data_IF_115675309540
#
_entry.id   IF_115675309540
#
_cell.length_a   1.000
_cell.length_b   1.000
_cell.length_c   1.000
_cell.angle_alpha   90.00
_cell.angle_beta   90.00
_cell.angle_gamma   90.00
#
_symmetry.space_group_name_H-M   'P 1'
#
loop_
_entity.id
_entity.type
_entity.pdbx_description
1 polymer ?
#
# COMPACT_ATOMS: atom_id res chain seq x y z
N UNK A 1 8.40 18.69 -9.20
CA UNK A 1 7.94 17.10 -9.87
C UNK A 1 6.55 17.36 -10.31
N UNK A 2 6.05 17.08 -11.50
CA UNK A 2 5.13 16.95 -12.51
C UNK A 2 4.20 15.39 -12.66
N UNK A 3 3.40 15.16 -11.63
CA UNK A 3 2.81 13.53 -11.79
C UNK A 3 1.87 13.63 -12.55
N UNK A 4 1.62 11.99 -13.03
CA UNK A 4 0.44 11.60 -13.81
C UNK A 4 -0.27 11.00 -13.13
N UNK A 5 -0.85 10.65 -12.79
CA UNK A 5 -2.07 9.52 -11.97
C UNK A 5 -3.06 8.86 -13.04
N UNK A 6 -2.77 7.69 -12.89
CA UNK A 6 -3.40 6.50 -13.35
C UNK A 6 -4.67 5.55 -12.67
N UNK A 7 -6.01 5.85 -12.94
CA UNK A 7 -6.79 5.66 -12.31
C UNK A 7 -7.41 6.49 -11.50
N UNK A 8 -8.79 6.84 -10.98
CA UNK A 8 -9.37 8.13 -10.61
C UNK A 8 -10.46 7.65 -9.26
N UNK A 9 -9.77 6.79 -9.16
CA UNK A 9 -10.27 6.50 -7.32
C UNK A 9 -10.31 7.18 -6.37
N UNK A 10 -11.17 6.75 -4.88
CA UNK A 10 -10.82 7.46 -3.94
C UNK A 10 -9.48 7.70 -3.21
N UNK A 11 -8.46 6.51 -3.56
CA UNK A 11 -7.43 6.93 -3.27
C UNK A 11 -6.22 7.87 -4.01
N UNK A 12 -6.52 7.83 -5.16
CA UNK A 12 -6.00 9.34 -6.24
C UNK A 12 -6.39 10.01 -5.80
N UNK A 13 -8.08 10.59 -5.36
CA UNK A 13 -7.88 11.73 -4.98
C UNK A 13 -7.25 12.58 -3.65
N UNK A 14 -6.93 11.23 -2.82
CA UNK A 14 -6.56 11.83 -1.49
C UNK A 14 -4.58 11.79 -1.86
N UNK A 15 -4.66 11.54 -2.53
CA UNK A 15 -2.94 11.58 -2.92
C UNK A 15 -3.15 13.25 -3.55
N UNK A 16 -3.78 13.14 -4.56
CA UNK A 16 -4.02 14.44 -5.14
C UNK A 16 -4.10 15.89 -4.33
N UNK A 17 -5.35 15.70 -2.88
CA UNK A 17 -4.99 16.21 -1.77
C UNK A 17 -3.31 16.47 -1.14
N UNK A 18 -2.85 15.84 -0.96
CA UNK A 18 -1.61 15.65 -0.29
C UNK A 18 -0.48 16.56 -1.53
N UNK A 19 -0.32 16.41 -2.52
CA UNK A 19 0.46 16.71 -3.51
C UNK A 19 0.44 18.71 -3.18
N UNK A 20 -1.17 19.44 -2.65
CA UNK A 20 -1.21 19.91 -2.21
C UNK A 20 -0.62 21.15 -1.60
N UNK A 21 0.33 20.13 -0.65
CA UNK A 21 1.02 20.67 0.26
C UNK A 21 2.43 20.94 0.59
N UNK A 22 3.12 20.16 -1.06
CA UNK A 22 4.10 19.62 -1.32
C UNK A 22 4.71 20.52 -2.13
N UNK A 23 5.69 21.23 -1.98
CA UNK A 23 6.47 22.83 -2.75
C UNK A 23 6.74 22.23 -4.01
N UNK A 24 7.13 22.73 -5.15
CA UNK A 24 7.02 21.95 -6.29
C UNK A 24 6.88 20.99 -6.53
N UNK A 25 5.87 20.34 -6.56
CA UNK A 25 4.71 19.29 -6.88
C UNK A 25 3.55 19.77 -7.40
N UNK A 26 3.24 19.28 -8.41
CA UNK A 26 1.76 19.31 -9.09
C UNK A 26 1.33 18.03 -9.51
N UNK A 27 -0.15 18.04 -10.09
CA UNK A 27 -0.47 16.60 -10.81
C UNK A 27 -1.12 17.52 -11.97
N UNK A 28 -0.33 16.78 -12.83
CA UNK A 28 -0.34 17.47 -14.19
C UNK A 28 -0.85 17.17 -15.28
N UNK A 29 -1.45 15.58 -15.22
CA UNK A 29 -2.28 14.71 -16.03
C UNK A 29 -2.90 13.67 -15.28
N UNK A 30 -3.94 13.17 -15.92
CA UNK A 30 -4.81 11.87 -15.14
C UNK A 30 -5.65 11.50 -15.98
N UNK A 31 -5.43 9.77 -16.08
CA UNK A 31 -6.58 8.87 -16.75
C UNK A 31 -6.90 8.14 -16.12
N UNK A 32 -8.16 8.07 -16.31
CA UNK A 32 -9.59 7.11 -16.38
C UNK A 32 -10.42 6.80 -17.50
N UNK A 33 -11.00 5.39 -16.96
CA UNK A 33 -11.74 5.50 -18.15
C UNK A 33 -13.00 5.79 -18.07
N UNK A 34 -13.92 6.23 -17.40
CA UNK A 34 -14.76 7.13 -17.20
C UNK A 34 -14.54 8.09 -17.52
N UNK A 35 -15.12 8.91 -18.36
CA UNK A 35 -14.68 10.59 -19.06
C UNK A 35 -15.38 11.57 -17.83
N UNK A 36 -16.89 11.27 -17.05
CA UNK A 36 -16.89 12.23 -16.27
C UNK A 36 -16.27 12.11 -15.52
N UNK A 37 -15.97 11.43 -14.62
CA UNK A 37 -14.75 10.80 -13.17
C UNK A 37 -13.22 11.78 -13.62
N UNK A 38 -12.74 11.67 -14.73
CA UNK A 38 -11.64 12.61 -15.02
C UNK A 38 -11.64 13.72 -15.49
N UNK A 39 -13.13 13.98 -15.70
CA UNK A 39 -13.11 15.35 -16.04
C UNK A 39 -13.25 16.04 -14.50
N UNK A 40 -14.27 15.64 -13.58
CA UNK A 40 -14.08 15.86 -12.83
C UNK A 40 -13.39 16.22 -11.88
N UNK A 41 -12.30 14.95 -11.61
CA UNK A 41 -11.10 15.09 -10.83
C UNK A 41 -10.11 16.01 -11.46
N UNK A 42 -10.22 16.70 -12.90
CA UNK A 42 -9.61 17.63 -13.52
C UNK A 42 -9.91 18.86 -12.93
N UNK A 43 -11.14 19.11 -12.70
CA UNK A 43 -11.93 20.54 -12.42
C UNK A 43 -11.22 20.38 -10.92
N UNK A 44 -11.78 19.59 -10.38
CA UNK A 44 -11.49 19.39 -8.62
C UNK A 44 -9.97 20.00 -8.46
N UNK A 45 -9.34 18.88 -8.82
CA UNK A 45 -7.63 19.24 -8.76
C UNK A 45 -7.30 20.47 -9.20
N UNK A 46 -7.20 21.00 -10.17
CA UNK A 46 -6.58 21.98 -10.93
C UNK A 46 -5.80 21.26 -12.25
N UNK A 47 -5.98 19.94 -12.86
CA UNK A 47 -5.09 19.08 -13.23
C UNK A 47 -4.92 19.61 -14.64
N UNK A 48 -3.65 19.62 -15.39
CA UNK A 48 -3.80 20.45 -16.69
C UNK A 48 -4.46 19.58 -17.68
N UNK A 49 -4.24 18.35 -17.79
CA UNK A 49 -4.15 17.42 -18.61
C UNK A 49 -5.43 16.13 -18.41
N UNK A 50 -6.44 16.08 -18.90
CA UNK A 50 -7.56 14.79 -18.67
C UNK A 50 -8.00 13.49 -20.03
N UNK A 51 -6.56 12.73 -19.81
CA UNK A 51 -6.30 11.56 -20.61
C UNK A 51 -7.18 11.06 -20.66
N UNK A 52 -7.24 9.70 -22.02
CA UNK A 52 -8.85 8.74 -22.15
C UNK A 52 -7.75 7.77 -21.77
N UNK A 53 -6.62 7.51 -21.77
CA UNK A 53 -6.00 6.11 -21.47
C UNK A 53 -4.90 6.83 -20.96
N UNK A 54 -4.39 5.76 -19.96
CA UNK A 54 -2.66 5.58 -19.15
C UNK A 54 -1.95 6.10 -20.28
N UNK A 55 -1.36 5.51 -21.33
CA UNK A 55 -0.61 5.46 -22.34
C UNK A 55 -0.36 7.04 -22.70
N UNK A 56 -1.39 8.08 -23.32
CA UNK A 56 -1.68 9.18 -22.66
C UNK A 56 -0.65 9.74 -21.89
N UNK A 57 -0.59 9.61 -20.58
CA UNK A 57 -0.09 9.90 -19.67
C UNK A 57 1.34 9.67 -19.55
N UNK A 58 1.87 8.31 -20.30
CA UNK A 58 3.03 7.94 -19.97
C UNK A 58 3.95 8.52 -21.65
N UNK A 59 2.96 8.67 -22.07
CA UNK A 59 3.94 9.57 -23.61
C UNK A 59 3.92 11.10 -23.55
N UNK A 60 3.43 11.48 -22.25
CA UNK A 60 3.69 12.73 -22.36
C UNK A 60 4.67 13.31 -21.49
N UNK A 61 5.91 14.27 -22.28
CA UNK A 61 6.94 14.17 -22.02
C UNK A 61 7.26 15.39 -20.83
N UNK A 62 6.16 15.92 -20.54
CA UNK A 62 6.11 16.35 -19.26
C UNK A 62 5.59 15.93 -17.90
N UNK A 63 5.20 14.48 -17.71
CA UNK A 63 5.10 13.61 -16.70
C UNK A 63 6.50 13.09 -16.77
N UNK A 64 6.32 13.49 -15.30
CA UNK A 64 7.74 13.41 -14.68
C UNK A 64 8.50 12.00 -14.05
N UNK A 65 6.72 11.59 -13.09
CA UNK A 65 6.44 10.28 -12.46
C UNK A 65 4.92 9.76 -12.73
N UNK A 66 5.05 8.55 -12.28
CA UNK A 66 3.08 8.44 -12.10
C UNK A 66 2.87 7.63 -10.99
N UNK A 67 1.99 8.12 -10.26
CA UNK A 67 1.12 7.33 -9.25
C UNK A 67 0.24 6.59 -10.14
N UNK A 68 -0.16 5.20 -9.61
CA UNK A 68 -0.79 4.10 -9.85
C UNK A 68 -1.75 3.68 -9.15
N UNK A 69 -3.17 4.22 -9.32
CA UNK A 69 -4.01 4.01 -8.17
C UNK A 69 -5.16 3.33 -9.17
N UNK A 70 -5.17 2.27 -9.76
CA UNK A 70 -6.06 0.59 -10.57
C UNK A 70 -6.03 -0.16 -9.59
N UNK A 71 -6.95 -1.37 -9.65
CA UNK A 71 -7.03 -2.84 -8.90
C UNK A 71 -5.69 -3.54 -9.09
N UNK A 72 -5.46 -4.56 -8.32
CA UNK A 72 -4.66 -4.66 -8.21
C UNK A 72 -3.77 -5.96 -9.08
N UNK A 73 -4.85 -6.62 -10.01
CA UNK A 73 -4.04 -6.78 -10.98
C UNK A 73 -3.50 -6.26 -12.48
N UNK A 74 -4.02 -5.32 -12.35
CA UNK A 74 -3.49 -3.96 -13.52
C UNK A 74 -2.25 -3.55 -12.84
N UNK A 75 -2.17 -3.52 -11.57
CA UNK A 75 -0.19 -2.96 -10.97
C UNK A 75 0.60 -2.87 -12.20
N UNK A 76 1.00 -4.36 -11.91
CA UNK A 76 2.46 -4.83 -12.85
C UNK A 76 2.22 -4.13 -14.26
N UNK A 77 1.26 -4.55 -15.13
CA UNK A 77 1.37 -3.96 -16.65
C UNK A 77 1.92 -2.55 -16.00
N UNK A 78 0.99 -1.83 -16.03
CA UNK A 78 1.38 -0.29 -16.02
C UNK A 78 2.22 0.18 -15.28
N UNK A 79 2.61 -0.13 -14.22
CA UNK A 79 4.61 -0.39 -14.08
C UNK A 79 4.97 -0.51 -14.59
N UNK A 80 5.31 -1.57 -15.48
CA UNK A 80 6.04 -2.03 -16.26
C UNK A 80 5.84 -1.06 -17.58
N UNK A 81 4.78 -0.87 -18.43
CA UNK A 81 4.78 0.26 -18.87
C UNK A 81 5.49 2.11 -18.74
N UNK A 82 4.96 2.44 -17.29
CA UNK A 82 5.69 3.15 -17.24
C UNK A 82 6.87 3.54 -17.15
N UNK A 83 8.02 2.06 -16.20
CA UNK A 83 9.11 2.43 -16.09
C UNK A 83 9.63 2.18 -17.77
N UNK A 84 9.27 1.28 -19.14
CA UNK A 84 9.84 1.94 -20.25
C UNK A 84 9.34 2.77 -20.65
N UNK A 85 8.40 3.53 -20.09
CA UNK A 85 8.53 5.53 -20.70
C UNK A 85 9.35 6.25 -19.74
N UNK A 86 10.50 5.31 -18.82
CA UNK A 86 11.19 6.32 -18.38
C UNK A 86 10.43 7.16 -16.83
N UNK A 87 9.25 6.78 -16.96
CA UNK A 87 8.35 7.31 -15.87
C UNK A 87 9.08 7.32 -14.27
N UNK A 88 9.18 7.81 -13.49
CA UNK A 88 9.46 7.46 -12.26
C UNK A 88 8.03 6.32 -11.25
N UNK A 89 7.80 5.44 -10.61
CA UNK A 89 6.73 5.25 -10.63
C UNK A 89 6.34 4.74 -8.93
N UNK A 90 5.47 5.14 -8.46
CA UNK A 90 4.84 5.06 -7.13
C UNK A 90 3.24 4.32 -7.71
N UNK A 91 3.40 3.24 -6.94
CA UNK A 91 2.33 2.37 -6.96
C UNK A 91 1.23 1.80 -5.75
N UNK A 92 -0.01 2.03 -5.82
CA UNK A 92 -0.30 1.50 -4.93
C UNK A 92 -0.07 0.01 -4.43
N UNK A 93 -0.26 0.06 -3.10
CA UNK A 93 -0.31 -1.31 -2.54
C UNK A 93 -1.16 -2.55 -2.80
N UNK A 94 -1.33 -3.89 -2.80
CA UNK A 94 -0.34 -4.49 -3.47
C UNK A 94 0.92 -4.33 -4.48
N UNK A 95 1.86 -4.21 -5.19
CA UNK A 95 2.43 -3.62 -6.20
C UNK A 95 2.63 -4.48 -6.82
N UNK A 96 2.25 -5.60 -6.77
CA UNK A 96 2.18 -7.28 -7.39
C UNK A 96 1.43 -8.28 -6.83
N UNK A 97 1.04 -8.97 -8.00
CA UNK A 97 -0.03 -10.26 -7.20
C UNK A 97 1.02 -11.11 -6.99
N UNK A 98 1.88 -11.46 -7.75
CA UNK A 98 2.65 -12.24 -7.81
C UNK A 98 4.46 -12.22 -8.11
N UNK A 99 5.22 -12.54 -7.08
CA UNK A 99 6.63 -12.61 -6.65
C UNK A 99 7.58 -12.17 -8.09
N UNK A 100 7.24 -13.05 -9.33
CA UNK A 100 8.14 -13.03 -10.43
C UNK A 100 7.43 -11.72 -10.92
N UNK A 101 6.49 -10.82 -11.01
CA UNK A 101 5.86 -9.75 -11.26
C UNK A 101 6.67 -8.73 -10.89
N UNK A 102 7.06 -8.95 -9.20
CA UNK A 102 7.97 -7.78 -8.85
C UNK A 102 9.39 -7.67 -8.95
N UNK A 103 9.92 -9.28 -9.23
CA UNK A 103 11.20 -9.54 -9.12
C UNK A 103 11.43 -8.78 -10.32
N UNK A 104 11.06 -8.93 -11.86
CA UNK A 104 11.02 -8.03 -13.01
C UNK A 104 11.02 -6.98 -13.21
N UNK A 105 10.00 -6.10 -12.29
CA UNK A 105 9.95 -4.66 -12.19
C UNK A 105 11.02 -4.24 -11.12
N UNK A 106 11.73 -4.74 -10.38
CA UNK A 106 12.97 -4.38 -9.20
C UNK A 106 13.88 -4.32 -10.74
N UNK A 107 13.52 -5.27 -11.18
CA UNK A 107 15.03 -5.97 -12.61
C UNK A 107 15.05 -4.51 -13.68
N UNK A 108 13.65 -4.37 -14.15
CA UNK A 108 13.54 -3.57 -15.28
C UNK A 108 13.93 -1.91 -14.60
N UNK A 109 13.33 -1.24 -13.77
CA UNK A 109 13.46 -0.19 -12.97
C UNK A 109 14.92 0.31 -12.90
N UNK A 110 15.61 -0.97 -12.51
CA UNK A 110 17.46 -0.99 -12.54
C UNK A 110 18.12 -1.09 -13.69
N UNK A 111 17.57 -1.13 -14.67
CA UNK A 111 18.08 -1.33 -15.82
C UNK A 111 17.76 0.30 -16.62
N UNK A 112 16.41 0.24 -16.54
CA UNK A 112 16.36 1.97 -17.21
C UNK A 112 16.23 3.03 -16.41
N UNK A 113 17.17 2.62 -15.40
CA UNK A 113 17.20 3.82 -13.90
C UNK A 113 16.40 4.87 -13.43
N UNK A 114 14.98 3.71 -13.26
CA UNK A 114 14.00 4.90 -13.12
C UNK A 114 13.74 4.47 -11.36
N UNK A 115 13.35 5.56 -10.85
CA UNK A 115 12.75 5.09 -9.38
C UNK A 115 11.23 4.21 -9.67
N UNK A 116 11.12 3.38 -8.58
CA UNK A 116 10.03 2.32 -8.43
C UNK A 116 9.90 2.25 -7.09
N UNK A 117 8.56 2.66 -6.60
CA UNK A 117 8.62 2.60 -5.28
C UNK A 117 6.94 1.98 -4.88
N UNK A 118 6.64 1.01 -4.00
CA UNK A 118 5.36 0.71 -3.44
C UNK A 118 4.95 1.54 -2.56
N UNK A 119 3.30 1.93 -2.50
CA UNK A 119 2.83 2.65 -1.59
C UNK A 119 2.53 2.11 -0.11
N UNK A 120 3.45 1.71 0.67
CA UNK A 120 3.73 1.53 1.60
C UNK A 120 3.56 2.33 3.07
N UNK A 121 2.66 3.19 2.92
CA UNK A 121 3.00 4.39 3.72
C UNK A 121 3.03 4.20 5.17
N UNK A 122 2.07 2.86 6.07
CA UNK A 122 2.55 2.49 7.88
C UNK A 122 3.73 2.70 7.58
N UNK A 123 4.97 2.03 6.84
CA UNK A 123 6.32 2.37 7.67
C UNK A 123 6.90 3.83 7.25
N UNK A 124 6.02 4.81 6.81
CA UNK A 124 6.56 5.89 6.75
C UNK A 124 5.96 6.79 7.64
N UNK A 125 5.47 6.79 8.29
CA UNK A 125 4.24 7.79 9.35
C UNK A 125 5.26 8.43 10.59
N UNK A 126 4.87 9.28 10.69
CA UNK A 126 5.99 10.04 12.23
C UNK A 126 5.62 8.88 13.65
N UNK A 127 4.83 8.21 13.84
CA UNK A 127 4.64 6.93 14.50
C UNK A 127 5.64 5.77 14.93
N UNK A 128 5.49 5.40 13.11
CA UNK A 128 6.60 4.24 13.05
C UNK A 128 7.57 4.51 13.00
N UNK A 129 8.11 5.87 12.49
CA UNK A 129 10.20 6.39 12.62
C UNK A 129 10.38 6.35 14.08
N UNK A 130 9.24 6.66 14.58
CA UNK A 130 9.61 7.13 16.54
C UNK A 130 9.67 5.95 16.93
N UNK A 131 9.25 4.86 16.71
CA UNK A 131 9.08 3.27 17.15
C UNK A 131 10.38 3.04 16.71
N UNK A 132 10.90 2.97 15.16
CA UNK A 132 12.14 2.84 14.77
C UNK A 132 13.84 3.20 15.13
N UNK A 133 13.19 4.07 15.96
CA UNK A 133 14.66 4.87 17.06
C UNK A 133 14.50 4.19 18.55
N UNK A 134 13.81 3.71 18.83
CA UNK A 134 14.46 2.63 19.82
C UNK A 134 15.12 1.79 19.86
N UNK A 135 15.43 1.27 20.66
CA UNK A 135 16.60 -0.92 20.50
C UNK A 135 15.37 -1.68 20.15
N UNK A 136 15.58 -1.56 19.10
CA UNK A 136 14.82 -3.21 18.37
C UNK A 136 15.51 -4.11 18.84
N UNK A 137 16.83 -4.32 19.30
CA UNK A 137 17.28 -5.46 19.37
C UNK A 137 16.48 -6.84 19.96
N UNK A 138 16.51 -8.32 19.61
CA UNK A 138 15.93 -9.23 19.66
C UNK A 138 14.65 -9.33 19.94
N UNK A 139 13.60 -8.67 18.89
CA UNK A 139 12.57 -9.05 18.63
C UNK A 139 12.07 -10.41 18.60
N UNK A 140 11.54 -11.01 19.49
CA UNK A 140 11.28 -12.79 19.93
C UNK A 140 10.02 -13.07 19.32
N UNK A 141 8.31 -11.83 19.88
CA UNK A 141 7.18 -11.89 18.90
C UNK A 141 6.85 -10.95 18.76
N UNK A 142 5.71 -11.26 17.73
CA UNK A 142 5.32 -10.30 16.83
C UNK A 142 3.36 -10.49 16.95
N UNK A 143 2.77 -9.57 17.51
CA UNK A 143 1.48 -10.51 16.99
C UNK A 143 1.04 -8.90 16.50
N UNK A 144 -0.12 -8.84 15.57
CA UNK A 144 -0.57 -8.16 14.35
C UNK A 144 -1.89 -8.43 13.83
N UNK A 145 -2.45 -7.70 13.83
CA UNK A 145 -3.91 -7.88 13.62
C UNK A 145 -4.66 -6.78 12.78
N UNK A 146 -5.03 -6.97 11.35
CA UNK A 146 -6.15 -6.08 10.34
C UNK A 146 -6.61 -6.14 9.83
N UNK A 147 -8.13 -5.33 9.80
CA UNK A 147 -8.97 -5.60 9.07
C UNK A 147 -9.74 -4.53 9.58
N UNK A 148 -11.05 -4.53 8.49
CA UNK A 148 -12.68 -3.65 8.61
C UNK A 148 -13.31 -5.11 8.06
N UNK A 149 -15.01 -4.36 8.68
CA UNK A 149 -15.62 -4.88 8.33
C UNK A 149 -16.62 -4.46 6.61
N UNK A 150 -16.64 -5.51 5.79
CA UNK A 150 -16.67 -4.93 4.59
C UNK A 150 -18.01 -4.94 4.38
N UNK A 151 -18.86 -4.43 4.09
CA UNK A 151 -20.29 -4.13 3.80
C UNK A 151 -20.76 -4.38 2.45
N UNK A 152 -21.25 -4.99 1.83
CA UNK A 152 -22.29 -5.33 0.31
C UNK A 152 -21.65 -4.76 -0.53
N UNK A 153 -22.49 -2.82 0.07
CA UNK A 153 -22.24 -2.08 -0.93
C UNK A 153 -20.58 -1.41 -1.91
N UNK A 154 -19.78 -1.82 -0.92
CA UNK A 154 -18.04 -1.79 -0.75
C UNK A 154 -17.28 -3.15 -1.40
N UNK A 155 -18.11 -4.20 -1.52
CA UNK A 155 -18.14 -5.46 -2.44
C UNK A 155 -17.34 -4.98 -3.95
N UNK A 156 -16.57 -5.24 -4.11
CA UNK A 156 -15.68 -4.42 -5.71
C UNK A 156 -14.66 -5.80 -6.26
N UNK A 157 -13.61 -5.15 -6.49
CA UNK A 157 -12.25 -5.71 -6.77
C UNK A 157 -11.77 -6.27 -5.53
N UNK A 158 -12.03 -6.04 -4.15
CA UNK A 158 -11.49 -6.64 -3.19
C UNK A 158 -11.99 -8.04 -2.91
N UNK A 159 -13.16 -8.43 -3.41
CA UNK A 159 -13.94 -9.79 -3.63
C UNK A 159 -14.01 -10.48 -4.68
N UNK A 160 -12.79 -9.98 -5.82
CA UNK A 160 -12.53 -10.49 -7.53
C UNK A 160 -11.39 -12.04 -6.91
N UNK A 161 -12.03 -12.88 -7.14
CA UNK A 161 -11.26 -14.51 -7.20
C UNK A 161 -9.42 -14.01 -7.98
N UNK A 162 -9.22 -13.14 -8.90
CA UNK A 162 -8.73 -12.87 -9.12
C UNK A 162 -7.39 -12.04 -8.62
N UNK A 163 -8.01 -10.87 -8.00
CA UNK A 163 -7.12 -10.14 -7.30
C UNK A 163 -7.77 -8.92 -5.85
N UNK A 164 -8.55 -10.07 -5.68
CA UNK A 164 -9.44 -9.73 -3.76
C UNK A 164 -8.59 -10.44 -3.06
N UNK A 165 -9.13 -10.28 -1.75
CA UNK A 165 -8.97 -10.82 -0.25
C UNK A 165 -8.46 -10.16 0.67
N UNK A 166 -8.91 -10.21 1.77
CA UNK A 166 -8.46 -9.56 3.09
C UNK A 166 -7.12 -9.92 3.68
N UNK A 167 -6.14 -10.83 2.68
CA UNK A 167 -4.37 -10.52 2.71
C UNK A 167 -3.79 -9.57 1.59
N UNK A 168 -4.35 -9.81 0.30
CA UNK A 168 -3.65 -8.36 -0.35
C UNK A 168 -4.26 -6.97 0.14
N UNK A 169 -5.32 -6.60 0.47
CA UNK A 169 -6.04 -5.69 1.33
C UNK A 169 -5.65 -5.13 2.63
N UNK A 170 -5.76 -6.05 3.10
CA UNK A 170 -5.26 -5.45 4.35
C UNK A 170 -4.30 -5.96 5.36
N UNK A 171 -3.86 -7.82 5.01
CA UNK A 171 -2.80 -8.40 5.47
C UNK A 171 -1.53 -7.53 5.11
N UNK A 172 -1.51 -7.19 3.71
CA UNK A 172 -0.24 -6.60 3.31
C UNK A 172 0.46 -5.57 4.43
N UNK A 173 -0.50 -4.79 5.14
CA UNK A 173 -0.07 -3.91 6.21
C UNK A 173 0.73 -4.82 7.36
N UNK A 174 0.66 -5.85 7.63
CA UNK A 174 1.19 -6.17 8.36
C UNK A 174 2.17 -7.06 7.73
N UNK A 175 2.31 -7.61 6.75
CA UNK A 175 3.45 -8.09 6.29
C UNK A 175 4.68 -7.31 5.85
N UNK A 176 3.98 -6.20 5.33
CA UNK A 176 5.08 -5.26 5.31
C UNK A 176 5.45 -5.02 6.91
N UNK A 177 5.15 -4.63 7.71
CA UNK A 177 5.85 -4.29 9.13
C UNK A 177 6.59 -5.53 9.56
N UNK A 178 6.08 -6.79 9.42
CA UNK A 178 7.18 -7.97 9.61
C UNK A 178 8.04 -8.39 8.75
N UNK A 179 8.37 -7.60 7.50
CA UNK A 179 9.52 -7.41 6.69
C UNK A 179 10.40 -6.55 7.06
N UNK A 180 10.07 -5.32 7.46
CA UNK A 180 10.73 -4.73 7.74
C UNK A 180 11.41 -4.97 8.95
N UNK A 181 11.00 -5.63 10.06
CA UNK A 181 10.77 -5.71 11.32
C UNK A 181 12.07 -7.29 11.74
N UNK A 182 11.71 -7.89 11.04
CA UNK A 182 12.15 -9.56 11.35
C UNK A 182 12.73 -9.80 9.98
N UNK A 183 13.89 -10.72 10.16
CA UNK A 183 15.35 -11.23 9.18
C UNK A 183 15.33 -12.64 9.48
N UNK A 184 14.88 -13.26 8.47
CA UNK A 184 15.50 -14.80 8.01
C UNK A 184 14.60 -15.35 7.68
N UNK A 185 14.43 -16.60 7.55
CA UNK A 185 13.44 -17.14 6.36
C UNK A 185 12.07 -17.58 7.01
N UNK A 186 10.99 -17.06 6.51
CA UNK A 186 9.30 -17.40 6.60
C UNK A 186 9.46 -18.89 6.94
N UNK A 187 8.78 -19.31 7.86
CA UNK A 187 7.82 -20.34 8.04
C UNK A 187 6.24 -20.34 8.55
N UNK A 188 5.25 -20.80 7.70
CA UNK A 188 3.87 -20.88 8.67
C UNK A 188 4.00 -22.23 9.18
N UNK A 189 3.62 -21.89 10.30
CA UNK A 189 3.92 -22.99 11.74
C UNK A 189 1.88 -23.33 11.31
N UNK A 190 1.33 -22.46 11.39
CA UNK A 190 -0.33 -23.22 11.07
C UNK A 190 -1.21 -21.93 10.37
N UNK A 191 -2.04 -22.22 9.53
CA UNK A 191 -3.13 -21.49 8.95
C UNK A 191 -4.75 -21.67 9.12
N UNK A 192 -5.43 -20.86 9.66
CA UNK A 192 -6.66 -20.94 9.62
C UNK A 192 -7.61 -20.24 8.38
N UNK A 193 -8.13 -20.37 7.22
CA UNK A 193 -9.07 -19.51 6.75
C UNK A 193 -10.10 -19.94 6.55
N UNK A 194 -11.21 -18.75 6.33
CA UNK A 194 -12.53 -18.75 5.86
C UNK A 194 -12.62 -17.83 4.35
N UNK A 195 -13.14 -18.68 3.66
CA UNK A 195 -13.75 -18.30 2.31
C UNK A 195 -15.02 -17.97 2.08
N UNK A 196 -14.98 -16.95 1.23
CA UNK A 196 -16.35 -16.43 0.74
C UNK A 196 -16.07 -16.69 -0.92
N UNK A 197 -16.76 -17.05 -1.08
CA UNK A 197 -17.33 -17.45 -2.94
C UNK A 197 -15.28 -17.28 -3.35
N UNK A 198 -15.01 -18.12 -2.62
CA UNK A 198 -13.46 -18.67 -2.85
C UNK A 198 -12.48 -17.37 -3.15
N UNK A 199 -12.65 -16.19 -2.56
CA UNK A 199 -11.91 -15.18 -1.85
C UNK A 199 -11.69 -15.49 -0.34
N UNK A 200 -10.24 -14.79 0.43
CA UNK A 200 -10.03 -15.29 1.67
C UNK A 200 -11.24 -13.82 2.58
N UNK A 201 -11.52 -14.07 3.37
CA UNK A 201 -12.50 -13.56 4.14
C UNK A 201 -11.65 -13.32 5.72
N UNK A 202 -10.95 -14.18 6.13
CA UNK A 202 -10.09 -14.43 7.00
C UNK A 202 -9.36 -14.91 7.05
N UNK A 203 -8.04 -14.84 7.72
CA UNK A 203 -6.77 -15.39 7.90
C UNK A 203 -6.15 -15.46 9.31
N UNK A 204 -6.25 -16.74 10.33
CA UNK A 204 -5.31 -16.80 11.13
C UNK A 204 -3.98 -17.29 10.90
N UNK A 205 -2.62 -16.63 11.37
CA UNK A 205 -1.77 -17.35 10.85
C UNK A 205 -0.43 -17.33 11.84
N UNK A 206 -0.35 -18.39 12.25
CA UNK A 206 0.85 -18.15 13.01
C UNK A 206 2.06 -18.96 11.94
N UNK A 207 3.28 -18.01 12.09
CA UNK A 207 4.45 -18.05 11.34
C UNK A 207 5.71 -18.19 12.35
N UNK A 208 7.45 -18.42 11.88
CA UNK A 208 8.33 -18.43 12.33
C UNK A 208 8.83 -17.34 11.22
N UNK A 209 9.64 -16.42 11.62
CA UNK A 209 10.65 -15.50 11.02
C UNK A 209 12.26 -15.43 11.49
N UNK A 210 12.86 -15.94 10.90
CA UNK A 210 13.82 -16.20 11.75
C UNK A 210 13.62 -16.73 12.78
N UNK A 211 13.98 -16.02 14.28
CA UNK A 211 13.66 -16.81 15.55
C UNK A 211 12.41 -15.99 16.01
N UNK A 212 11.94 -15.10 15.24
CA UNK A 212 10.68 -14.28 15.73
C UNK A 212 9.52 -15.01 15.47
N UNK A 213 8.63 -15.49 16.57
CA UNK A 213 7.38 -15.85 16.70
C UNK A 213 6.48 -14.54 16.12
N UNK A 214 5.54 -15.14 14.88
CA UNK A 214 4.58 -14.15 14.89
C UNK A 214 2.93 -14.52 14.80
N UNK A 215 1.80 -14.37 15.30
CA UNK A 215 0.73 -14.43 15.24
C UNK A 215 0.09 -12.93 14.81
N UNK A 216 -0.89 -13.37 12.97
CA UNK A 216 -1.10 -12.56 12.45
C UNK A 216 -2.33 -12.90 12.24
N UNK A 217 -3.55 -12.12 12.19
CA UNK A 217 -4.65 -11.82 11.63
C UNK A 217 -5.20 -11.28 10.92
N UNK A 218 -5.64 -11.33 9.59
CA UNK A 218 -6.04 -10.08 8.34
C UNK A 218 -7.57 -10.63 8.32
N UNK A 219 -8.57 -9.83 8.62
CA UNK A 219 -10.29 -9.78 8.28
C UNK A 219 -10.96 -8.98 7.86
N UNK A 220 -12.04 -9.22 7.04
CA UNK A 220 -12.76 -8.23 6.43
C UNK A 220 -14.52 -8.61 7.30
N UNK A 221 -14.19 -9.33 8.41
CA UNK A 221 -15.54 -9.45 9.27
C UNK A 221 -15.18 -9.05 10.52
N UNK A 222 -14.33 -8.15 11.14
CA UNK A 222 -13.65 -7.19 12.07
C UNK A 222 -12.71 -6.12 12.51
N UNK A 223 -12.85 -5.43 12.89
CA UNK A 223 -12.24 -3.95 12.93
C UNK A 223 -11.05 -4.36 13.95
N UNK A 224 -9.63 -4.59 12.68
CA UNK A 224 -8.52 -5.06 13.80
C UNK A 224 -7.51 -3.88 12.91
N UNK A 225 -6.96 -3.26 13.85
CA UNK A 225 -5.60 -2.84 13.58
C UNK A 225 -4.67 -2.30 14.71
N UNK A 226 -3.62 -3.65 14.91
CA UNK A 226 -3.01 -3.35 16.04
C UNK A 226 -1.68 -4.09 16.29
N UNK A 227 -0.66 -3.43 16.28
CA UNK A 227 0.79 -4.56 16.16
C UNK A 227 1.51 -4.49 17.81
N UNK A 228 1.43 -6.05 18.29
CA UNK A 228 2.15 -5.51 19.52
C UNK A 228 3.60 -6.51 19.78
N UNK A 229 4.76 -5.58 19.79
CA UNK A 229 5.87 -6.32 19.37
C UNK A 229 6.68 -6.81 20.82
N UNK A 230 7.40 -7.67 21.00
CA UNK A 230 8.04 -8.27 21.95
C UNK A 230 9.52 -8.83 21.82
N UNK A 231 9.97 -7.08 22.36
CA UNK A 231 11.61 -7.16 22.66
C UNK A 231 12.27 -8.18 24.29
N UNK A 232 13.62 -8.27 24.28
CA UNK A 232 13.84 -8.88 25.55
C UNK A 232 13.94 -7.56 26.85
N UNK A 233 14.06 -6.40 26.41
CA UNK A 233 13.01 -5.64 27.46
C UNK A 233 12.36 -4.80 27.78
N UNK A 234 11.47 -4.58 26.32
CA UNK A 234 10.24 -3.97 26.75
C UNK A 234 9.17 -4.39 25.40
N UNK A 235 8.27 -3.74 25.50
CA UNK A 235 6.78 -4.65 24.77
C UNK A 235 6.03 -3.10 23.83
N UNK A 236 5.96 -3.06 22.69
CA UNK A 236 6.00 -1.90 22.14
C UNK A 236 4.18 -2.31 21.55
N UNK A 237 3.41 -0.87 21.40
CA UNK A 237 2.25 -1.22 20.41
C UNK A 237 2.14 -0.04 19.71
N UNK A 238 1.60 -0.09 18.62
CA UNK A 238 1.30 0.39 17.40
C UNK A 238 0.36 0.46 17.10
N UNK A 239 -0.89 1.22 16.66
CA UNK A 239 -2.00 1.60 16.30
C UNK A 239 -1.82 3.22 15.44
N UNK A 240 -3.29 2.93 14.06
CA UNK A 240 -3.53 1.45 13.86
C UNK A 240 -2.60 0.99 12.87
N UNK A 241 -2.60 -0.32 12.37
CA UNK A 241 -1.49 -0.27 11.55
C UNK A 241 -1.44 -0.45 10.57
N UNK A 242 -2.32 -0.07 9.81
CA UNK A 242 -2.06 0.36 8.15
C UNK A 242 -1.74 1.88 8.60
N UNK A 243 -1.57 2.59 9.27
CA UNK A 243 -1.25 4.25 9.39
C UNK A 243 -0.75 4.49 10.53
N UNK A 244 0.05 3.82 11.37
CA UNK A 244 0.72 4.07 12.84
C UNK A 244 0.38 5.84 13.60
N UNK A 245 -0.27 6.16 14.63
CA UNK A 245 -0.60 7.40 14.82
C UNK A 245 0.05 7.29 16.20
N UNK A 246 -0.15 5.97 17.02
CA UNK A 246 0.34 6.15 18.37
C UNK A 246 1.15 4.99 18.32
N UNK A 247 2.22 5.46 19.08
CA UNK A 247 2.75 4.34 19.63
C UNK A 247 3.36 4.40 21.19
N UNK A 248 3.03 3.11 22.00
CA UNK A 248 2.99 3.11 23.28
C UNK A 248 2.22 3.79 23.65
N UNK A 249 0.86 4.64 23.31
CA UNK A 249 -0.21 5.51 23.68
C UNK A 249 0.14 6.95 23.61
N UNK A 250 1.33 7.64 23.26
CA UNK A 250 1.73 8.91 22.71
C UNK A 250 0.84 8.84 21.27
N UNK A 251 0.48 9.80 20.73
CA UNK A 251 -0.26 10.16 19.31
C UNK A 251 0.68 10.82 18.56
N UNK A 252 1.43 10.47 17.98
CA UNK A 252 2.14 11.07 16.30
C UNK A 252 1.00 12.03 15.61
N UNK A 253 0.89 13.08 15.59
CA UNK A 253 -0.24 13.81 14.51
C UNK A 253 0.54 13.53 13.37
N UNK A 254 -0.49 13.73 11.90
CA UNK A 254 0.22 14.07 10.64
C UNK A 254 -0.37 15.43 10.83
N UNK A 255 0.61 16.29 9.59
CA UNK A 255 0.21 17.39 9.24
C UNK A 255 -0.83 17.56 8.40
N UNK A 256 -1.22 16.40 7.65
CA UNK A 256 -2.29 16.17 6.56
C UNK A 256 -3.30 15.16 7.00
N UNK A 257 -4.40 15.41 7.37
CA UNK A 257 -5.34 14.77 7.82
C UNK A 257 -5.69 13.94 6.84
N UNK A 258 -6.20 13.80 5.54
CA UNK A 258 -6.53 12.73 4.74
C UNK A 258 -5.71 12.30 4.01
N UNK A 259 -4.36 11.21 4.17
CA UNK A 259 -4.08 9.96 3.99
C UNK A 259 -5.01 8.49 4.21
N UNK A 260 -6.31 8.64 4.54
CA UNK A 260 -7.62 7.77 4.71
C UNK A 260 -8.44 8.36 6.18
#
# INVERSE_FOLDING_TARGET
MKWGIIGAGNIAKRFAQSQSHIENSCIYAISARNKEKRVAFKQQYGVEHACGTPLEVLEDPQVEAVYIALPHHMHYEWCKQAILHHKAVFVEKPACLHTQEIEELLTLAKQEKVLFMEGMKSLLTPAYRTFKENDLNNIHSIEVETGFVLLEKDRGYTTSKECGGCLYDMGIYALGLLSDLCKGDMHIDSLHRDLEHGVDFHEDIHMTIGNCKVHMICSFKERLSKAIIHTDTQVYELYPIHRPLVCNGTEYPYVVDDFY
#
